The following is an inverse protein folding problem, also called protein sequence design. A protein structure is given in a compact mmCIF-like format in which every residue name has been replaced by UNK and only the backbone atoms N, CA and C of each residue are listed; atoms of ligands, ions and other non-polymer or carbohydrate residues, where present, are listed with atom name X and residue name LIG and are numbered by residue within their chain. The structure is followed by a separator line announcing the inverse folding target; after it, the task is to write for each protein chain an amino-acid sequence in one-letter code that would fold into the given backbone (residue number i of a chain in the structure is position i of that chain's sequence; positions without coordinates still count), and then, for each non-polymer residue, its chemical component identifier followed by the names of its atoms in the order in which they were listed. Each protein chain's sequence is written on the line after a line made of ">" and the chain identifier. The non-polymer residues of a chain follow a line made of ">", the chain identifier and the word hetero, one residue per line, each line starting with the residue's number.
data_IF_861482128273
#
_entry.id   IF_861482128273
#
_cell.length_a   1.000
_cell.length_b   1.000
_cell.length_c   1.000
_cell.angle_alpha   90.00
_cell.angle_beta   90.00
_cell.angle_gamma   90.00
#
_symmetry.space_group_name_H-M   'P 1'
#
loop_
_entity.id
_entity.type
_entity.pdbx_description
1 polymer ?
#
# COMPACT_ATOMS: atom_id res chain seq x y z
N UNK A 1 -24.04 -30.75 0.14
CA UNK A 1 -25.59 -31.43 0.38
C UNK A 1 -25.79 -30.22 0.72
N UNK A 2 -27.07 -30.19 0.20
CA UNK A 2 -28.18 -28.65 0.46
C UNK A 2 -28.72 -29.38 2.13
N UNK A 3 -29.25 -28.36 2.53
CA UNK A 3 -29.84 -29.14 4.09
C UNK A 3 -30.94 -29.71 3.76
N UNK A 4 -32.05 -29.40 2.55
CA UNK A 4 -33.72 -30.33 2.46
C UNK A 4 -32.57 -32.04 1.75
N UNK A 5 -31.73 -31.70 1.05
CA UNK A 5 -31.05 -33.15 0.76
C UNK A 5 -30.92 -34.01 1.81
N UNK A 6 -30.25 -33.46 2.97
CA UNK A 6 -29.81 -33.83 3.95
C UNK A 6 -30.77 -34.52 4.82
N UNK A 7 -31.79 -33.62 5.50
CA UNK A 7 -32.84 -34.15 6.20
C UNK A 7 -33.59 -35.74 5.57
N UNK A 8 -33.84 -35.21 4.18
CA UNK A 8 -34.44 -36.21 3.52
C UNK A 8 -33.49 -37.48 3.57
N UNK A 9 -32.59 -37.49 3.38
CA UNK A 9 -31.57 -38.85 3.44
C UNK A 9 -31.20 -39.63 5.00
N UNK A 10 -31.00 -38.66 6.10
CA UNK A 10 -31.30 -38.87 7.32
C UNK A 10 -32.89 -39.36 7.68
N UNK A 11 -34.14 -38.97 7.00
CA UNK A 11 -35.70 -39.56 7.13
C UNK A 11 -35.95 -40.63 6.37
N UNK A 12 -34.24 -41.24 5.35
CA UNK A 12 -34.84 -42.23 4.53
C UNK A 12 -35.72 -41.81 3.61
N UNK A 13 -36.24 -40.95 3.20
CA UNK A 13 -37.21 -40.13 1.97
C UNK A 13 -36.27 -39.68 0.81
N UNK A 14 -34.62 -39.81 0.95
CA UNK A 14 -33.89 -40.06 -0.20
C UNK A 14 -32.75 -40.62 0.00
N UNK A 15 -31.93 -40.46 -1.38
CA UNK A 15 -30.50 -41.72 -1.50
C UNK A 15 -29.93 -40.36 -2.26
N UNK A 16 -28.76 -39.92 -1.44
CA UNK A 16 -27.84 -38.62 -1.82
C UNK A 16 -27.17 -39.57 -3.27
N UNK A 17 -27.40 -38.47 -4.53
CA UNK A 17 -27.09 -38.42 -5.68
C UNK A 17 -25.47 -38.88 -6.28
N UNK A 18 -24.16 -38.75 -5.11
CA UNK A 18 -23.11 -38.89 -5.09
C UNK A 18 -22.74 -39.97 -3.84
N UNK A 19 -23.41 -40.85 -3.41
CA UNK A 19 -23.54 -41.86 -2.89
C UNK A 19 -23.15 -43.07 -3.76
N UNK A 20 -21.47 -43.59 -3.86
CA UNK A 20 -20.98 -44.64 -4.52
C UNK A 20 -21.34 -46.02 -4.13
N UNK A 21 -21.13 -46.63 -5.80
CA UNK A 21 -21.64 -48.48 -5.61
C UNK A 21 -20.81 -48.63 -4.61
N UNK A 22 -21.62 -49.58 -3.54
CA UNK A 22 -21.13 -50.60 -2.74
C UNK A 22 -20.70 -49.27 -1.68
N UNK A 23 -21.11 -48.33 -1.21
CA UNK A 23 -21.27 -47.62 -0.24
C UNK A 23 -22.34 -47.82 0.34
N UNK A 24 -22.05 -48.00 2.11
CA UNK A 24 -23.32 -48.00 3.44
C UNK A 24 -23.34 -46.64 3.54
N UNK A 25 -24.48 -46.43 3.83
CA UNK A 25 -24.67 -45.47 4.35
C UNK A 25 -23.74 -44.45 5.40
N UNK A 26 -23.51 -45.58 6.39
CA UNK A 26 -22.32 -45.42 7.41
C UNK A 26 -21.47 -44.63 6.51
N UNK A 27 -20.34 -45.62 5.66
CA UNK A 27 -19.42 -45.14 4.75
C UNK A 27 -19.65 -43.98 4.49
N UNK A 28 -20.45 -43.45 3.62
CA UNK A 28 -21.08 -42.10 3.14
C UNK A 28 -20.77 -41.04 4.01
N UNK A 29 -21.72 -41.04 5.25
CA UNK A 29 -21.46 -40.16 6.31
C UNK A 29 -20.10 -40.01 7.01
N UNK A 30 -19.25 -40.79 7.15
CA UNK A 30 -17.96 -41.20 7.42
C UNK A 30 -17.15 -40.11 6.12
N UNK A 31 -17.22 -40.69 5.01
CA UNK A 31 -16.49 -39.76 4.31
C UNK A 31 -16.96 -38.22 3.74
N UNK A 32 -18.28 -37.79 4.06
CA UNK A 32 -18.91 -36.11 3.96
C UNK A 32 -18.38 -35.77 5.37
N UNK A 33 -18.59 -36.21 6.20
CA UNK A 33 -17.66 -35.31 8.05
C UNK A 33 -16.29 -35.66 7.76
N UNK A 34 -15.80 -36.48 6.93
CA UNK A 34 -13.91 -36.01 7.01
C UNK A 34 -13.84 -34.95 5.69
N UNK A 35 -14.71 -35.25 4.74
CA UNK A 35 -14.77 -33.98 3.35
C UNK A 35 -14.27 -33.13 4.33
N UNK A 36 -15.72 -32.33 5.14
CA UNK A 36 -15.95 -31.43 5.76
C UNK A 36 -14.60 -30.81 7.13
N UNK A 37 -14.31 -31.46 7.70
CA UNK A 37 -13.55 -31.70 8.44
C UNK A 37 -11.94 -31.21 8.30
N UNK A 38 -11.73 -32.03 6.74
CA UNK A 38 -10.71 -31.43 6.06
C UNK A 38 -10.91 -30.04 5.57
N UNK A 39 -11.86 -29.72 4.58
CA UNK A 39 -11.82 -28.59 4.64
C UNK A 39 -11.74 -27.33 5.81
N UNK A 40 -12.46 -27.61 6.86
CA UNK A 40 -12.29 -26.36 8.51
C UNK A 40 -10.97 -26.57 8.15
N UNK A 41 -10.51 -27.37 8.21
CA UNK A 41 -8.98 -27.88 9.35
C UNK A 41 -8.25 -26.60 8.01
N UNK A 42 -8.40 -27.11 6.73
CA UNK A 42 -7.31 -25.85 5.52
C UNK A 42 -8.14 -24.43 5.61
N UNK A 43 -9.53 -23.85 6.13
CA UNK A 43 -9.66 -22.90 6.18
C UNK A 43 -8.92 -22.54 7.45
N UNK A 44 -9.25 -23.20 8.59
CA UNK A 44 -8.23 -22.46 9.68
C UNK A 44 -6.77 -22.21 9.20
N UNK A 45 -6.57 -22.70 8.97
CA UNK A 45 -4.80 -22.73 8.29
C UNK A 45 -4.75 -21.57 7.41
N UNK A 46 -5.94 -21.32 6.10
CA UNK A 46 -5.64 -20.16 5.77
C UNK A 46 -5.78 -18.54 6.44
N UNK A 47 -6.95 -19.13 7.64
CA UNK A 47 -7.26 -18.37 8.04
C UNK A 47 -5.54 -17.20 9.42
N UNK A 48 -5.14 -18.26 9.58
CA UNK A 48 -3.87 -18.40 9.98
C UNK A 48 -3.02 -17.76 9.29
N UNK A 49 -2.74 -18.05 8.35
CA UNK A 49 -1.77 -17.09 7.35
C UNK A 49 -2.26 -15.98 6.87
N UNK A 50 -3.84 -15.52 6.91
CA UNK A 50 -3.96 -14.18 6.26
C UNK A 50 -3.52 -13.22 7.61
N UNK A 51 -3.89 -13.95 9.07
CA UNK A 51 -3.15 -12.61 10.18
C UNK A 51 -1.80 -12.87 9.91
N UNK A 52 -1.03 -13.52 9.99
CA UNK A 52 0.42 -13.03 10.07
C UNK A 52 0.56 -12.39 8.65
N UNK A 53 0.23 -12.57 7.97
CA UNK A 53 0.43 -11.67 6.44
C UNK A 53 -0.41 -9.96 6.90
N UNK A 54 -1.20 -9.81 7.69
CA UNK A 54 -1.72 -8.66 7.66
C UNK A 54 -0.87 -8.26 9.11
N UNK A 55 -0.35 -8.58 9.99
CA UNK A 55 0.02 -8.19 10.77
C UNK A 55 1.64 -8.22 10.08
N UNK A 56 2.19 -8.62 9.48
CA UNK A 56 3.33 -8.21 8.16
C UNK A 56 3.23 -6.85 7.61
N UNK A 57 1.76 -6.66 7.03
CA UNK A 57 1.35 -5.66 6.45
C UNK A 57 1.63 -4.48 7.15
N UNK A 58 0.96 -4.64 8.27
CA UNK A 58 0.56 -3.01 9.33
C UNK A 58 1.87 -2.75 9.99
N UNK A 59 2.90 -3.37 10.06
CA UNK A 59 4.24 -3.34 10.36
C UNK A 59 4.96 -2.70 9.69
N UNK A 60 4.93 -2.92 8.22
CA UNK A 60 5.33 -2.25 6.56
C UNK A 60 4.50 -1.11 6.48
N UNK A 61 3.25 -0.82 6.91
CA UNK A 61 2.56 0.44 6.58
C UNK A 61 3.38 1.30 7.29
N UNK A 62 3.60 0.96 8.79
CA UNK A 62 4.10 1.57 9.95
C UNK A 62 5.41 2.57 9.33
N UNK A 63 6.15 1.74 9.64
CA UNK A 63 7.46 1.80 8.89
C UNK A 63 7.61 2.39 7.52
N UNK A 64 6.86 2.58 6.74
CA UNK A 64 6.95 3.11 5.15
C UNK A 64 6.32 4.93 6.09
N UNK A 65 4.96 4.79 6.64
CA UNK A 65 4.85 6.19 7.26
C UNK A 65 5.71 6.73 8.12
N UNK A 66 6.46 6.25 8.90
CA UNK A 66 7.63 6.85 10.24
C UNK A 66 8.91 7.72 8.63
N UNK A 67 9.18 6.45 8.16
CA UNK A 67 10.12 7.08 6.81
C UNK A 67 9.40 8.23 5.78
N UNK A 68 8.19 8.14 5.67
CA UNK A 68 8.05 9.48 4.83
C UNK A 68 7.61 10.62 5.55
N UNK A 69 7.02 10.50 6.90
CA UNK A 69 7.11 11.42 8.29
C UNK A 69 8.89 12.46 7.93
N UNK A 70 9.60 11.30 8.51
CA UNK A 70 11.07 11.88 8.34
C UNK A 70 11.79 12.78 7.43
N UNK A 71 11.13 11.93 5.74
CA UNK A 71 11.58 12.79 4.74
C UNK A 71 10.95 14.43 4.24
N UNK A 72 9.79 14.55 4.77
CA UNK A 72 8.58 15.20 5.04
C UNK A 72 9.61 16.57 5.72
N UNK A 73 9.78 16.35 6.49
CA UNK A 73 10.69 16.91 8.05
C UNK A 73 12.27 17.35 7.09
N UNK A 74 12.82 16.16 6.68
CA UNK A 74 13.85 16.49 5.90
C UNK A 74 14.14 18.22 4.84
N UNK A 75 12.74 17.37 4.03
CA UNK A 75 12.07 18.22 2.75
C UNK A 75 12.08 19.95 3.22
N UNK A 76 11.26 20.23 4.55
CA UNK A 76 10.69 21.40 5.03
C UNK A 76 11.92 22.05 5.69
N UNK A 77 12.57 21.06 6.35
CA UNK A 77 14.06 21.73 6.60
C UNK A 77 14.98 22.56 5.46
N UNK A 78 15.44 21.20 4.76
CA UNK A 78 15.82 22.17 3.05
C UNK A 78 15.21 23.11 2.47
N UNK A 79 14.05 23.25 2.62
CA UNK A 79 12.99 24.66 1.91
C UNK A 79 13.75 25.75 2.95
N UNK A 80 13.62 25.69 4.09
CA UNK A 80 13.64 26.84 4.20
C UNK A 80 15.24 27.46 4.49
N UNK A 81 15.87 26.27 4.64
CA UNK A 81 17.31 26.90 4.46
C UNK A 81 17.62 27.40 3.28
N UNK A 82 16.86 26.92 2.28
CA UNK A 82 17.04 27.51 0.67
C UNK A 82 16.29 29.14 0.35
N UNK A 83 15.25 29.08 1.15
CA UNK A 83 14.90 30.54 1.34
C UNK A 83 15.86 31.45 1.65
N UNK A 84 16.46 30.62 3.34
CA UNK A 84 17.19 32.18 3.44
C UNK A 84 18.52 32.30 2.89
N UNK A 85 19.28 31.30 2.27
CA UNK A 85 20.16 31.85 1.14
C UNK A 85 19.45 31.92 -0.15
N UNK A 86 18.82 32.07 -0.58
CA UNK A 86 18.27 33.07 -1.54
C UNK A 86 17.74 34.36 -1.14
N UNK A 87 17.38 34.43 0.31
CA UNK A 87 17.39 36.21 0.40
C UNK A 87 18.96 36.57 0.45
N UNK A 88 19.92 35.75 1.52
CA UNK A 88 21.41 36.05 1.68
C UNK A 88 22.15 36.37 -0.09
N UNK A 89 21.88 35.87 -0.79
CA UNK A 89 22.42 35.63 -2.43
C UNK A 89 22.20 36.97 -2.73
N UNK A 90 20.38 37.71 -3.37
CA UNK A 90 19.64 38.74 -3.24
C UNK A 90 20.60 40.02 -2.57
N UNK A 91 20.48 40.03 -1.08
CA UNK A 91 20.60 41.03 -0.69
C UNK A 91 22.29 41.65 -0.78
N UNK A 92 23.62 40.02 -0.58
CA UNK A 92 24.97 40.70 -0.47
C UNK A 92 25.82 39.44 -1.48
N UNK A 93 25.21 39.38 -1.91
CA UNK A 93 26.17 38.67 -3.07
C UNK A 93 26.34 38.89 -4.96
N UNK A 94 27.61 39.15 -4.66
CA UNK A 94 27.78 39.90 -6.51
C UNK A 94 28.70 39.30 -7.32
N UNK A 95 28.24 39.16 -8.55
CA UNK A 95 29.50 38.18 -9.62
C UNK A 95 29.17 39.94 -10.47
N UNK A 96 30.63 39.62 -11.34
CA UNK A 96 31.28 39.93 -12.21
C UNK A 96 30.72 39.36 -13.77
N UNK A 97 30.08 40.33 -14.25
CA UNK A 97 29.35 39.74 -15.70
C UNK A 97 29.62 40.63 -17.07
N UNK A 98 29.11 40.77 -17.98
CA UNK A 98 29.23 41.74 -19.11
C UNK A 98 30.81 41.72 -19.70
N UNK A 99 31.09 42.39 -20.92
CA UNK A 99 32.32 42.49 -21.47
C UNK A 99 33.10 43.25 -20.81
N UNK A 100 32.44 44.23 -19.76
CA UNK A 100 33.46 44.96 -19.19
C UNK A 100 33.73 44.76 -17.32
N UNK A 101 33.32 43.40 -17.26
CA UNK A 101 33.68 42.94 -15.84
C UNK A 101 32.96 43.78 -14.83
N UNK A 102 32.15 44.27 -14.73
CA UNK A 102 31.47 44.75 -13.86
C UNK A 102 30.64 43.89 -12.64
N UNK A 103 30.69 44.53 -11.48
CA UNK A 103 29.80 43.74 -10.38
C UNK A 103 28.48 44.39 -10.61
N UNK A 104 27.83 42.70 -10.57
CA UNK A 104 26.14 43.12 -10.45
C UNK A 104 25.65 41.97 -9.42
N UNK A 105 24.25 42.81 -8.92
CA UNK A 105 23.78 41.49 -7.95
C UNK A 105 23.63 39.89 -8.73
N UNK A 106 24.19 39.25 -7.75
CA UNK A 106 24.05 38.01 -8.03
C UNK A 106 22.37 37.29 -8.40
N UNK A 107 21.48 37.83 -8.37
CA UNK A 107 20.16 37.10 -8.16
C UNK A 107 19.52 37.70 -9.97
N UNK A 108 20.01 38.85 -10.07
CA UNK A 108 20.08 39.15 -11.73
C UNK A 108 20.40 38.11 -12.62
N UNK A 109 21.63 37.40 -12.12
CA UNK A 109 21.80 36.17 -12.95
C UNK A 109 21.93 34.66 -13.03
N UNK A 110 20.46 35.12 -11.97
CA UNK A 110 19.79 33.48 -11.29
C UNK A 110 18.98 32.81 -12.51
N UNK A 111 19.90 31.44 -12.58
CA UNK A 111 19.42 30.42 -13.99
C UNK A 111 17.67 30.60 -13.80
N UNK A 112 17.08 30.16 -14.99
CA UNK A 112 15.27 29.81 -15.13
C UNK A 112 15.02 29.00 -14.98
N UNK A 113 14.61 28.24 -14.06
CA UNK A 113 14.35 27.22 -13.32
C UNK A 113 12.72 26.74 -14.09
N UNK A 114 12.13 27.30 -15.14
CA UNK A 114 10.70 27.36 -15.81
C UNK A 114 9.92 25.68 -15.42
N UNK A 115 11.19 24.64 -15.84
CA UNK A 115 10.15 23.22 -15.54
C UNK A 115 10.16 22.67 -14.30
N UNK A 116 10.80 23.76 -13.47
CA UNK A 116 10.97 23.02 -11.79
C UNK A 116 9.69 23.73 -11.51
N UNK A 117 9.39 25.08 -12.21
CA UNK A 117 8.57 26.15 -11.28
C UNK A 117 7.05 25.37 -12.18
N UNK A 118 6.97 24.84 -13.41
CA UNK A 118 5.67 24.64 -13.65
C UNK A 118 5.19 23.07 -13.35
N UNK A 119 6.57 22.36 -12.69
CA UNK A 119 5.74 21.18 -12.14
C UNK A 119 5.53 21.21 -10.39
N UNK A 120 6.25 22.33 -9.43
CA UNK A 120 5.44 22.93 -8.71
C UNK A 120 4.28 23.57 -8.64
N UNK A 121 3.90 23.48 -9.62
CA UNK A 121 2.47 24.71 -9.89
C UNK A 121 1.92 23.77 -9.86
N UNK A 122 1.84 22.66 -11.03
CA UNK A 122 1.10 21.38 -10.42
C UNK A 122 0.48 20.48 -9.86
N UNK A 123 1.72 20.22 -9.10
CA UNK A 123 1.74 19.69 -7.81
C UNK A 123 0.93 20.38 -6.76
N UNK A 124 1.08 21.59 -6.54
CA UNK A 124 0.32 22.32 -5.82
C UNK A 124 -1.41 22.58 -6.23
N UNK A 125 -1.43 22.14 -7.62
CA UNK A 125 -3.05 22.07 -8.18
C UNK A 125 -3.18 20.86 -7.99
N UNK A 126 -2.48 19.80 -7.55
CA UNK A 126 -3.42 18.66 -7.76
C UNK A 126 -3.90 18.22 -5.99
N UNK A 127 -3.49 18.74 -5.09
CA UNK A 127 -4.04 19.13 -3.73
C UNK A 127 -3.91 17.74 -3.14
N UNK A 128 -2.85 17.41 -2.73
CA UNK A 128 -2.53 16.02 -1.66
C UNK A 128 -2.93 16.40 -0.15
#
# INVERSE_FOLDING_TARGET
>A
MKLYEMEGFLRGKCIPGDLKVNETNAEYLVRKFSEADDRCAALSAKLNMINDLMEAAEQANKLAQEATEKLVQERNALAAENETLNKFIAASCFVQAGEELAWYPAIDHAPETQATDAFLAEVRAQGV
#
